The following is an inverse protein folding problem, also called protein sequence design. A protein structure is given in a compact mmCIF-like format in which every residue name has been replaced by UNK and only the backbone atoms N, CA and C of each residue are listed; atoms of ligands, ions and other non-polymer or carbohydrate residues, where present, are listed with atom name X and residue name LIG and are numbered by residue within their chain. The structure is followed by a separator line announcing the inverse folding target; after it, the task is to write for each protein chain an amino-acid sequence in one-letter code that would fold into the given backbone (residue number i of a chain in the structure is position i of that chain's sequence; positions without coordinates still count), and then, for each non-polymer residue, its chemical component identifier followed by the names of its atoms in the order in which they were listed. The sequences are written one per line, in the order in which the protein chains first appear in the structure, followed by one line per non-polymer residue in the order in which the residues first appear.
data_IF_095499320165
#
_entry.id   IF_095499320165
#
_cell.length_a   1.000
_cell.length_b   1.000
_cell.length_c   1.000
_cell.angle_alpha   90.00
_cell.angle_beta   90.00
_cell.angle_gamma   90.00
#
_symmetry.space_group_name_H-M   'P 1'
#
loop_
_entity.id
_entity.type
_entity.pdbx_description
1 polymer ?
#
# COMPACT_ATOMS: atom_id res chain seq x y z
N UNK A 1 -11.96 -27.77 15.64
CA UNK A 1 -11.61 -26.79 14.52
C UNK A 1 -13.05 -27.15 13.33
N UNK A 2 -14.04 -26.52 13.34
CA UNK A 2 -15.03 -26.98 11.86
C UNK A 2 -14.11 -26.99 10.60
N UNK A 3 -14.18 -28.23 10.02
CA UNK A 3 -13.71 -27.85 8.73
C UNK A 3 -14.64 -27.82 7.87
N UNK A 4 -13.88 -26.48 7.77
CA UNK A 4 -14.43 -25.39 6.38
C UNK A 4 -14.56 -26.24 5.44
N UNK A 5 -15.85 -26.56 5.13
CA UNK A 5 -16.13 -27.65 3.69
C UNK A 5 -15.46 -26.64 2.36
N UNK A 6 -14.19 -27.11 2.06
CA UNK A 6 -14.14 -26.89 0.92
C UNK A 6 -14.31 -26.78 -0.57
N UNK A 7 -15.86 -27.11 -0.31
CA UNK A 7 -16.83 -28.25 -1.24
C UNK A 7 -16.35 -27.52 -3.21
N UNK A 8 -16.50 -28.27 -4.06
CA UNK A 8 -16.59 -28.00 -5.32
C UNK A 8 -16.78 -26.64 -6.19
N UNK A 9 -16.32 -25.98 -6.52
CA UNK A 9 -17.39 -24.84 -7.46
C UNK A 9 -18.66 -25.23 -7.74
N UNK A 10 -19.39 -24.20 -7.27
CA UNK A 10 -21.20 -23.93 -7.40
C UNK A 10 -21.42 -24.25 -9.18
N UNK A 11 -22.43 -24.82 -9.57
CA UNK A 11 -23.16 -24.14 -10.82
C UNK A 11 -22.53 -22.81 -11.77
N UNK A 12 -22.93 -21.78 -10.20
CA UNK A 12 -22.83 -20.55 -10.96
C UNK A 12 -21.62 -20.22 -10.62
N UNK A 13 -20.87 -20.31 -9.88
CA UNK A 13 -19.89 -20.05 -10.02
C UNK A 13 -18.73 -20.63 -10.78
N UNK A 14 -19.03 -21.61 -11.35
CA UNK A 14 -18.38 -22.64 -12.95
C UNK A 14 -18.47 -21.55 -13.96
N UNK A 15 -19.74 -21.04 -14.20
CA UNK A 15 -20.71 -20.23 -14.57
C UNK A 15 -19.66 -19.00 -15.04
N UNK A 16 -19.85 -18.10 -13.84
CA UNK A 16 -18.64 -17.26 -13.10
C UNK A 16 -17.55 -17.38 -14.05
N UNK A 17 -16.41 -18.08 -13.45
CA UNK A 17 -14.80 -18.93 -13.79
C UNK A 17 -14.93 -18.84 -15.22
N UNK A 18 -16.39 -19.24 -16.27
CA UNK A 18 -16.32 -19.40 -17.50
C UNK A 18 -16.22 -17.68 -17.82
N UNK A 19 -16.96 -17.47 -17.79
CA UNK A 19 -17.44 -15.80 -18.00
C UNK A 19 -15.65 -15.04 -18.20
N UNK A 20 -15.23 -15.32 -17.06
CA UNK A 20 -13.45 -14.62 -16.98
C UNK A 20 -13.02 -15.20 -17.33
N UNK A 21 -12.79 -16.38 -17.72
CA UNK A 21 -11.85 -16.78 -18.62
C UNK A 21 -11.93 -16.29 -19.56
N UNK A 22 -13.07 -16.08 -20.55
CA UNK A 22 -13.41 -15.76 -21.40
C UNK A 22 -12.78 -14.40 -22.18
N UNK A 23 -12.34 -13.70 -20.86
CA UNK A 23 -12.16 -12.38 -20.79
C UNK A 23 -10.59 -11.67 -20.69
N UNK A 24 -9.83 -13.48 -20.96
CA UNK A 24 -8.52 -12.96 -20.74
C UNK A 24 -7.94 -11.71 -21.57
N UNK A 25 -8.40 -11.83 -23.09
CA UNK A 25 -7.51 -10.89 -23.55
C UNK A 25 -7.73 -9.29 -23.72
N UNK A 26 -9.41 -9.15 -23.23
CA UNK A 26 -10.13 -7.73 -22.44
C UNK A 26 -9.14 -7.11 -21.29
N UNK A 27 -8.87 -8.55 -19.99
CA UNK A 27 -7.90 -8.48 -19.37
C UNK A 27 -6.80 -7.31 -19.83
N UNK A 28 -5.92 -8.36 -20.55
CA UNK A 28 -4.81 -7.91 -21.19
C UNK A 28 -4.38 -6.28 -21.76
N UNK A 29 -5.71 -5.82 -22.16
CA UNK A 29 -5.66 -4.79 -23.01
C UNK A 29 -6.25 -3.72 -22.09
N UNK A 30 -7.19 -4.17 -21.21
CA UNK A 30 -7.31 -3.28 -19.80
C UNK A 30 -5.90 -2.62 -18.69
N UNK A 31 -5.39 -4.00 -18.89
CA UNK A 31 -4.19 -3.63 -17.97
C UNK A 31 -3.02 -2.83 -18.53
N UNK A 32 -2.78 -3.38 -20.08
CA UNK A 32 -2.21 -2.44 -21.11
C UNK A 32 -2.17 -0.85 -20.93
N UNK A 33 -3.57 -0.92 -21.21
CA UNK A 33 -4.31 0.83 -20.79
C UNK A 33 -3.66 1.26 -19.75
N UNK A 34 -3.68 0.95 -18.53
CA UNK A 34 -3.64 1.08 -17.16
C UNK A 34 -2.20 1.35 -17.06
N UNK A 35 -1.57 0.85 -17.31
CA UNK A 35 0.06 0.33 -17.20
C UNK A 35 0.64 1.53 -18.15
N UNK A 36 0.14 1.88 -19.22
CA UNK A 36 0.85 2.87 -20.76
C UNK A 36 0.37 4.34 -19.86
N UNK A 37 -0.51 4.59 -19.06
CA UNK A 37 -1.23 6.01 -17.89
C UNK A 37 -0.04 5.80 -17.10
N UNK A 38 1.02 7.18 -16.98
CA UNK A 38 2.08 7.05 -16.13
C UNK A 38 1.47 7.47 -14.62
N UNK A 39 0.97 6.75 -13.83
CA UNK A 39 0.59 7.48 -12.19
C UNK A 39 1.36 7.38 -11.56
N UNK A 40 2.62 7.61 -11.73
CA UNK A 40 3.71 8.12 -10.78
C UNK A 40 3.14 9.18 -9.92
N UNK A 41 4.00 9.50 -8.60
CA UNK A 41 2.58 9.83 -7.60
C UNK A 41 2.76 11.72 -7.67
N UNK A 42 3.90 12.26 -8.70
CA UNK A 42 3.39 13.59 -9.27
C UNK A 42 2.58 13.95 -10.22
N UNK A 43 2.27 12.82 -10.92
CA UNK A 43 1.53 12.72 -11.88
C UNK A 43 -0.30 13.29 -11.80
N UNK A 44 0.02 13.93 -11.29
CA UNK A 44 -1.68 14.35 -10.53
C UNK A 44 -2.80 14.36 -12.11
N UNK A 45 -3.06 14.68 -13.32
CA UNK A 45 -3.40 14.34 -14.47
C UNK A 45 -3.76 12.73 -14.87
N UNK A 46 -2.85 12.12 -14.83
CA UNK A 46 -3.09 10.73 -15.22
C UNK A 46 -3.42 9.94 -14.18
N UNK A 47 -3.47 10.30 -12.36
CA UNK A 47 -3.77 9.91 -11.52
C UNK A 47 -5.53 10.01 -11.37
N UNK A 48 -5.94 11.10 -12.17
CA UNK A 48 -7.40 12.01 -12.21
C UNK A 48 -7.73 10.91 -13.19
N UNK A 49 -7.03 10.58 -14.35
CA UNK A 49 -7.77 10.34 -15.20
C UNK A 49 -8.15 8.61 -15.24
N UNK A 50 -6.78 7.93 -14.13
CA UNK A 50 -7.12 6.49 -14.35
C UNK A 50 -7.96 6.25 -13.40
N UNK A 51 -8.77 7.57 -11.88
CA UNK A 51 -9.32 7.48 -11.32
C UNK A 51 -11.16 7.60 -11.86
N UNK A 52 -10.96 8.36 -12.73
CA UNK A 52 -12.62 8.55 -13.41
C UNK A 52 -12.53 7.61 -14.15
N UNK A 53 -12.03 7.07 -14.93
CA UNK A 53 -12.13 5.66 -15.92
C UNK A 53 -12.48 4.30 -14.96
N UNK A 54 -11.89 4.00 -13.80
CA UNK A 54 -12.30 3.10 -12.74
C UNK A 54 -13.53 3.69 -12.23
N UNK A 55 -13.92 4.84 -11.73
CA UNK A 55 -14.93 5.39 -11.36
C UNK A 55 -16.71 5.01 -12.20
N UNK A 56 -16.24 5.36 -13.48
CA UNK A 56 -16.95 5.32 -14.42
C UNK A 56 -17.24 4.30 -14.89
N UNK A 57 -16.58 3.07 -14.54
CA UNK A 57 -17.29 1.38 -14.98
C UNK A 57 -17.85 0.90 -13.49
N UNK A 58 -17.30 1.19 -12.42
CA UNK A 58 -18.03 1.26 -10.89
C UNK A 58 -19.34 1.63 -10.75
N UNK A 59 -19.49 2.84 -11.26
CA UNK A 59 -20.59 3.58 -11.10
C UNK A 59 -21.61 3.01 -12.76
N UNK A 60 -21.41 2.67 -13.69
CA UNK A 60 -22.24 1.67 -14.49
C UNK A 60 -22.94 0.54 -13.85
N UNK A 61 -21.65 -0.27 -12.76
CA UNK A 61 -22.54 -1.01 -11.90
C UNK A 61 -22.81 -0.69 -10.92
N UNK A 62 -23.90 0.36 -10.87
CA UNK A 62 -25.16 1.46 -9.74
C UNK A 62 -24.31 1.78 -8.61
N UNK A 63 -23.05 1.44 -8.85
CA UNK A 63 -21.98 2.55 -7.59
C UNK A 63 -22.42 3.82 -7.28
N UNK A 64 -22.50 4.52 -5.99
CA UNK A 64 -21.99 5.90 -5.83
C UNK A 64 -20.82 6.55 -5.03
N UNK A 65 -20.42 7.71 -5.84
CA UNK A 65 -19.47 7.69 -5.70
C UNK A 65 -19.19 8.84 -4.51
N UNK A 66 -18.38 8.47 -3.55
CA UNK A 66 -17.81 10.11 -2.89
C UNK A 66 -16.60 9.82 -3.01
N UNK A 67 -16.11 11.37 -3.31
CA UNK A 67 -14.84 11.74 -3.44
C UNK A 67 -14.36 12.65 -2.30
N UNK A 68 -13.72 12.05 -1.42
CA UNK A 68 -13.02 12.34 -0.12
C UNK A 68 -11.83 13.11 -0.33
N UNK A 69 -12.21 14.27 -0.09
CA UNK A 69 -10.79 15.77 0.02
C UNK A 69 -9.35 14.44 0.77
N UNK A 70 -8.65 15.06 0.32
CA UNK A 70 -7.01 14.62 1.14
C UNK A 70 -6.92 15.21 2.11
N UNK A 71 -6.12 14.46 3.18
CA UNK A 71 -5.66 15.06 4.78
C UNK A 71 -4.40 15.98 4.09
N UNK A 72 -4.11 16.47 4.94
CA UNK A 72 -2.83 17.66 5.00
C UNK A 72 -1.66 15.98 6.07
N UNK A 73 -0.66 16.07 4.80
CA UNK A 73 0.71 15.73 5.25
C UNK A 73 1.96 16.15 6.11
N UNK A 74 2.49 15.24 6.94
CA UNK A 74 3.81 16.70 7.71
C UNK A 74 4.62 17.10 6.38
N UNK A 75 4.63 18.46 6.42
CA UNK A 75 5.74 19.15 6.07
C UNK A 75 7.56 18.49 5.66
N UNK A 76 7.94 18.09 6.76
CA UNK A 76 9.18 17.39 7.12
C UNK A 76 9.46 15.98 6.17
N UNK A 77 8.42 15.72 5.69
CA UNK A 77 8.45 14.41 5.01
C UNK A 77 9.55 14.41 3.71
N UNK A 78 10.21 13.90 3.43
CA UNK A 78 11.05 13.50 2.76
C UNK A 78 10.28 13.50 0.99
N UNK A 79 10.88 14.59 0.44
CA UNK A 79 10.48 14.67 -0.96
C UNK A 79 9.38 15.34 -1.53
N UNK A 80 8.56 16.02 -0.51
CA UNK A 80 7.08 16.25 0.11
C UNK A 80 7.59 17.57 -1.26
N UNK A 81 6.49 17.82 -1.31
CA UNK A 81 6.22 19.13 -1.80
C UNK A 81 4.93 20.04 -1.32
N UNK A 82 5.49 20.93 -0.51
CA UNK A 82 4.24 21.40 0.69
C UNK A 82 3.34 22.17 0.05
N UNK A 83 3.68 22.62 -1.36
CA UNK A 83 2.37 23.66 -1.82
C UNK A 83 1.46 22.43 -2.93
N UNK A 84 1.88 21.26 -3.25
CA UNK A 84 1.48 20.10 -4.02
C UNK A 84 -0.05 20.05 -3.83
N UNK A 85 -1.52 20.06 -4.38
CA UNK A 85 -2.44 20.01 -3.26
C UNK A 85 -2.63 18.11 -3.31
N UNK A 86 -3.36 17.88 -1.88
CA UNK A 86 -3.43 16.64 -1.42
C UNK A 86 -4.37 16.27 -2.44
N UNK A 87 -4.02 15.44 -2.54
CA UNK A 87 -5.11 14.04 -3.69
C UNK A 87 -5.98 13.26 -3.11
N UNK A 88 -7.20 13.35 -3.49
CA UNK A 88 -8.79 12.96 -3.49
C UNK A 88 -8.96 11.67 -3.46
N UNK A 89 -9.32 10.89 -2.08
CA UNK A 89 -9.72 9.31 -2.02
C UNK A 89 -11.30 8.96 -2.77
N UNK A 90 -11.11 8.20 -3.96
CA UNK A 90 -12.49 7.95 -4.53
C UNK A 90 -12.59 6.45 -3.27
N UNK A 91 -14.00 6.42 -2.92
CA UNK A 91 -14.65 5.54 -2.45
C UNK A 91 -16.41 4.88 -3.61
N UNK A 92 -16.32 4.20 -3.95
CA UNK A 92 -17.27 3.78 -4.87
C UNK A 92 -18.28 2.72 -4.47
N UNK A 93 -19.67 2.83 -3.55
CA UNK A 93 -20.00 2.14 -3.04
C UNK A 93 -21.34 1.16 -3.95
N UNK A 94 -21.77 0.29 -3.38
CA UNK A 94 -23.07 -0.24 -3.97
C UNK A 94 -23.28 -1.77 -2.86
N UNK A 95 -23.95 -1.22 -1.61
CA UNK A 95 -24.41 -1.52 -0.53
C UNK A 95 -25.49 -2.22 -0.95
N UNK A 96 -25.98 -3.48 -0.18
CA UNK A 96 -27.15 -3.98 -0.14
C UNK A 96 -27.34 -4.58 1.16
N UNK A 97 -28.72 -3.93 1.54
CA UNK A 97 -29.29 -4.28 3.28
C UNK A 97 -29.21 -6.13 3.20
N UNK A 98 -29.05 -6.71 3.83
CA UNK A 98 -29.10 -7.65 4.96
C UNK A 98 -27.61 -8.38 4.03
N UNK A 99 -26.63 -8.11 3.52
CA UNK A 99 -25.62 -8.69 2.83
C UNK A 99 -24.31 -7.95 3.98
N UNK A 100 -22.79 -8.94 3.83
CA UNK A 100 -22.58 -8.31 4.41
C UNK A 100 -21.70 -7.35 3.41
N UNK A 101 -20.87 -6.11 4.05
CA UNK A 101 -19.92 -4.95 3.59
C UNK A 101 -18.46 -5.35 3.22
N UNK A 102 -18.53 -5.54 2.13
CA UNK A 102 -16.90 -5.72 1.14
C UNK A 102 -16.36 -4.32 1.23
N UNK A 103 -14.91 -4.02 1.58
CA UNK A 103 -14.15 -3.27 1.26
C UNK A 103 -13.07 -3.66 1.12
N UNK A 104 -13.30 -3.15 -0.71
CA UNK A 104 -12.09 -3.68 -1.84
C UNK A 104 -11.09 -2.29 -1.42
N UNK A 105 -10.19 -2.25 -1.20
CA UNK A 105 -9.04 -0.93 -1.41
C UNK A 105 -8.11 -1.39 -2.28
N UNK A 106 -7.76 -0.65 -3.11
CA UNK A 106 -5.98 -0.43 -3.97
C UNK A 106 -6.11 0.99 -4.08
N UNK A 107 -4.51 1.09 -4.72
CA UNK A 107 -4.27 2.88 -4.95
C UNK A 107 -3.71 2.60 -6.79
N UNK A 108 -4.36 3.94 -6.73
CA UNK A 108 -3.54 4.17 -7.86
C UNK A 108 -2.01 4.60 -8.37
N UNK A 109 -1.34 4.82 -7.45
CA UNK A 109 0.21 5.35 -7.63
C UNK A 109 1.37 4.36 -8.07
N UNK A 110 2.32 4.76 -8.27
CA UNK A 110 3.01 3.92 -8.66
C UNK A 110 4.69 4.63 -7.78
N UNK A 111 5.61 4.15 -7.92
CA UNK A 111 6.94 4.90 -7.37
C UNK A 111 7.83 5.00 -8.99
N UNK A 112 7.10 4.12 -10.10
CA UNK A 112 8.14 4.70 -10.97
C UNK A 112 8.06 6.65 -12.04
N UNK A 113 8.76 7.06 -12.41
CA UNK A 113 9.62 8.20 -12.93
C UNK A 113 8.09 8.25 -14.28
N UNK A 114 6.93 9.49 -14.14
CA UNK A 114 6.27 9.42 -14.91
C UNK A 114 7.20 10.26 -16.53
N UNK A 115 8.03 10.44 -16.29
CA UNK A 115 8.58 11.27 -17.26
C UNK A 115 9.75 10.42 -18.01
N UNK A 116 10.33 8.94 -17.18
CA UNK A 116 10.96 8.06 -17.24
C UNK A 116 10.65 7.17 -19.01
N UNK A 117 11.76 6.18 -19.19
CA UNK A 117 11.38 5.50 -20.38
C UNK A 117 10.83 4.35 -20.10
N UNK A 118 10.38 4.01 -18.58
CA UNK A 118 9.89 2.83 -18.52
C UNK A 118 8.12 2.65 -18.37
N UNK A 119 7.96 2.86 -19.18
CA UNK A 119 6.21 3.36 -19.54
C UNK A 119 5.07 2.36 -20.26
N UNK A 120 5.76 1.23 -20.92
CA UNK A 120 4.96 0.43 -22.26
C UNK A 120 5.16 -0.84 -21.15
N UNK A 121 3.44 -1.46 -21.42
CA UNK A 121 3.84 -3.02 -21.20
C UNK A 121 3.98 -3.67 -21.97
N UNK A 122 5.40 -4.66 -21.88
CA UNK A 122 5.99 -5.28 -22.88
C UNK A 122 6.14 -6.89 -22.81
N UNK A 123 5.27 -7.25 -23.59
CA UNK A 123 5.07 -8.94 -23.56
C UNK A 123 6.18 -9.40 -23.94
N UNK A 124 6.83 -10.83 -23.05
CA UNK A 124 8.04 -11.34 -23.14
C UNK A 124 7.69 -12.69 -24.31
N UNK A 125 9.17 -12.99 -24.87
CA UNK A 125 8.75 -14.01 -26.10
C UNK A 125 7.88 -15.56 -25.76
N UNK A 126 7.93 -15.50 -24.77
CA UNK A 126 6.98 -16.47 -24.27
C UNK A 126 5.84 -16.76 -24.00
N UNK A 127 4.98 -15.40 -24.38
CA UNK A 127 3.78 -14.73 -24.33
C UNK A 127 3.29 -15.01 -22.43
N UNK A 128 4.43 -15.18 -21.77
CA UNK A 128 3.50 -15.93 -20.16
C UNK A 128 3.51 -14.61 -19.26
N UNK A 129 4.86 -13.68 -19.34
CA UNK A 129 5.34 -12.79 -18.68
C UNK A 129 4.65 -11.29 -19.62
N UNK A 130 4.86 -10.36 -18.91
CA UNK A 130 5.00 -8.82 -19.49
C UNK A 130 5.95 -7.93 -18.50
N UNK A 131 6.89 -6.90 -18.84
CA UNK A 131 7.04 -5.87 -18.59
C UNK A 131 6.30 -4.66 -17.90
N UNK A 132 6.34 -4.15 -17.02
CA UNK A 132 5.70 -2.57 -17.10
C UNK A 132 5.22 -1.25 -16.05
N UNK A 133 5.54 -0.35 -15.87
CA UNK A 133 5.64 0.11 -14.61
C UNK A 133 4.20 -0.12 -13.70
N UNK A 134 3.73 -0.69 -12.88
CA UNK A 134 2.77 -0.68 -11.87
C UNK A 134 1.81 -1.92 -12.35
N UNK A 135 2.92 -2.75 -13.32
CA UNK A 135 1.56 -4.17 -13.97
C UNK A 135 1.59 -4.93 -13.14
N UNK A 136 2.30 -4.90 -11.85
CA UNK A 136 2.00 -6.00 -10.49
C UNK A 136 1.42 -5.22 -9.14
N UNK A 137 2.53 -3.67 -9.14
CA UNK A 137 2.34 -3.35 -8.00
C UNK A 137 1.43 -1.42 -8.44
N UNK A 138 -0.22 -1.54 -8.66
CA UNK A 138 -0.83 -2.60 -7.90
C UNK A 138 -2.14 -2.61 -9.42
N UNK A 139 -1.57 -2.04 -10.99
CA UNK A 139 -2.54 -2.08 -11.71
C UNK A 139 -3.40 -3.17 -12.01
N UNK A 140 -2.65 -4.29 -12.04
CA UNK A 140 -3.21 -5.35 -12.04
C UNK A 140 -4.19 -6.15 -11.09
N UNK A 141 -4.00 -5.79 -10.35
CA UNK A 141 -4.95 -6.01 -8.72
C UNK A 141 -6.46 -5.20 -9.33
N UNK A 142 -6.18 -3.79 -9.63
CA UNK A 142 -7.31 -2.95 -9.78
C UNK A 142 -8.09 -3.24 -11.03
N UNK A 143 -6.97 -3.60 -12.09
CA UNK A 143 -8.11 -4.35 -13.35
C UNK A 143 -9.11 -5.24 -12.86
N UNK A 144 -8.27 -6.48 -12.43
CA UNK A 144 -8.95 -7.75 -11.90
C UNK A 144 -10.05 -7.90 -10.70
N UNK A 145 -9.70 -7.04 -10.15
CA UNK A 145 -11.13 -6.51 -9.39
C UNK A 145 -11.95 -5.72 -9.70
N UNK A 146 -12.33 -4.90 -10.89
CA UNK A 146 -13.46 -4.37 -11.15
C UNK A 146 -14.03 -5.09 -12.25
N UNK A 147 -13.35 -6.31 -13.15
CA UNK A 147 -13.26 -7.12 -13.67
C UNK A 147 -14.55 -7.88 -13.28
N UNK A 148 -14.07 -8.58 -11.83
CA UNK A 148 -14.76 -9.49 -11.07
C UNK A 148 -16.15 -9.20 -10.40
N UNK A 149 -16.33 -7.65 -10.54
CA UNK A 149 -17.28 -7.03 -9.57
C UNK A 149 -18.29 -7.01 -11.33
N UNK A 150 -18.00 -6.88 -12.55
CA UNK A 150 -18.60 -6.45 -13.54
C UNK A 150 -18.96 -8.22 -14.14
N UNK A 151 -17.91 -9.21 -13.81
CA UNK A 151 -18.71 -10.65 -13.79
C UNK A 151 -19.68 -11.04 -12.87
N UNK A 152 -19.49 -10.61 -11.78
CA UNK A 152 -20.50 -10.98 -10.78
C UNK A 152 -22.03 -10.23 -10.79
N UNK A 153 -22.48 -8.86 -11.33
CA UNK A 153 -23.01 -8.81 -12.31
C UNK A 153 -23.79 -8.84 -12.95
N UNK A 154 -22.91 -9.19 -13.96
CA UNK A 154 -23.83 -10.07 -15.33
C UNK A 154 -23.79 -11.03 -15.02
N UNK A 155 -23.26 -12.44 -13.86
CA UNK A 155 -23.79 -13.35 -13.43
C UNK A 155 -24.84 -13.12 -12.51
N UNK A 156 -25.86 -11.97 -12.13
CA UNK A 156 -26.73 -11.26 -11.63
C UNK A 156 -26.57 -12.41 -10.00
N UNK A 157 -25.35 -12.25 -9.36
CA UNK A 157 -24.69 -12.33 -8.15
C UNK A 157 -24.81 -10.87 -7.79
N UNK A 158 -25.69 -11.06 -6.50
CA UNK A 158 -25.59 -9.70 -5.56
C UNK A 158 -24.41 -9.77 -4.64
N UNK A 159 -24.02 -8.89 -4.50
CA UNK A 159 -23.02 -8.46 -3.05
C UNK A 159 -23.36 -6.92 -3.08
N UNK A 160 -22.79 -6.96 -1.62
CA UNK A 160 -22.66 -5.17 -1.26
C UNK A 160 -21.48 -4.70 -1.22
N UNK A 161 -20.64 -4.15 -1.81
CA UNK A 161 -19.54 -3.76 -1.69
C UNK A 161 -19.02 -2.58 -1.99
N UNK A 162 -17.87 -2.13 -1.70
CA UNK A 162 -17.13 -0.58 -1.91
C UNK A 162 -15.92 -0.79 -2.46
N UNK A 163 -15.58 -0.05 -3.69
CA UNK A 163 -14.30 0.04 -3.78
C UNK A 163 -13.45 1.48 -3.71
N UNK A 164 -12.54 1.35 -2.66
CA UNK A 164 -11.90 2.37 -2.41
C UNK A 164 -9.85 2.57 -3.23
N UNK A 165 -10.23 3.66 -3.96
CA UNK A 165 -8.83 3.95 -4.65
C UNK A 165 -8.52 5.42 -4.07
N UNK A 166 -7.15 5.11 -3.79
CA UNK A 166 -6.18 6.17 -3.11
C UNK A 166 -5.19 5.90 -4.21
N UNK A 167 -4.11 7.58 -3.90
CA UNK A 167 -3.88 7.95 -4.73
C UNK A 167 -2.26 8.10 -4.06
N UNK A 168 -1.67 7.63 -3.20
CA UNK A 168 -0.89 8.27 -1.87
C UNK A 168 0.00 6.98 -1.31
N UNK A 169 -0.32 5.74 -1.43
CA UNK A 169 0.42 4.66 -0.77
C UNK A 169 1.34 4.05 -0.32
N UNK A 170 2.07 4.49 -2.31
CA UNK A 170 3.68 4.46 -2.32
C UNK A 170 4.03 5.45 -1.33
N UNK A 171 3.89 6.84 -0.86
CA UNK A 171 4.25 7.63 -0.28
C UNK A 171 4.10 7.67 1.13
N UNK A 172 3.08 6.71 1.51
CA UNK A 172 2.77 6.64 2.72
C UNK A 172 1.44 6.38 3.24
N UNK A 173 0.33 6.77 2.62
CA UNK A 173 -1.51 6.74 2.70
C UNK A 173 -1.15 7.67 3.53
N UNK A 174 -0.66 9.14 3.86
CA UNK A 174 -1.12 10.89 4.55
C UNK A 174 -1.97 11.06 4.24
N UNK A 175 -2.20 11.20 2.97
CA UNK A 175 -3.79 12.03 2.36
C UNK A 175 -5.19 11.15 2.26
N UNK A 176 -4.60 9.76 2.56
CA UNK A 176 -5.63 9.28 2.48
C UNK A 176 -5.99 8.23 3.85
N UNK A 177 -5.67 8.49 4.94
CA UNK A 177 -5.12 7.80 6.06
C UNK A 177 -7.02 7.99 6.66
N UNK A 178 -7.76 9.29 6.69
CA UNK A 178 -9.09 9.56 7.71
C UNK A 178 -10.11 8.74 6.29
N UNK A 179 -9.66 8.94 5.09
CA UNK A 179 -10.67 7.90 4.31
C UNK A 179 -10.92 5.83 4.56
N UNK A 180 -9.42 5.93 4.12
CA UNK A 180 -8.95 4.48 4.70
C UNK A 180 -10.26 3.84 6.08
N UNK A 181 -9.48 5.05 7.26
CA UNK A 181 -10.12 4.86 8.34
C UNK A 181 -11.85 4.69 8.26
N UNK A 182 -12.36 5.70 8.19
CA UNK A 182 -13.88 6.03 7.85
C UNK A 182 -14.46 4.77 6.64
N UNK A 183 -14.11 4.38 5.71
CA UNK A 183 -14.20 3.63 5.16
C UNK A 183 -14.33 1.67 6.07
N UNK A 184 -13.15 1.68 6.61
CA UNK A 184 -12.98 0.06 7.68
C UNK A 184 -13.92 0.28 8.66
N UNK A 185 -14.49 1.33 8.76
CA UNK A 185 -14.89 0.97 9.99
C UNK A 185 -17.06 1.06 9.91
N UNK A 186 -17.25 1.29 7.82
CA UNK A 186 -18.54 1.51 7.67
C UNK A 186 -18.35 -0.22 6.84
N UNK A 187 -17.71 -1.21 7.02
CA UNK A 187 -17.50 -2.17 6.38
C UNK A 187 -17.23 -3.82 7.72
N UNK A 188 -17.26 -5.13 6.62
CA UNK A 188 -16.79 -5.92 7.56
C UNK A 188 -16.23 -6.84 7.34
N UNK A 189 -15.34 -6.92 6.13
CA UNK A 189 -14.43 -7.39 5.83
C UNK A 189 -13.55 -6.21 5.05
N UNK A 190 -12.42 -6.77 4.84
CA UNK A 190 -10.96 -5.70 3.88
C UNK A 190 -10.25 -6.58 2.84
N UNK A 191 -10.78 -6.30 1.64
CA UNK A 191 -9.61 -7.01 0.29
C UNK A 191 -8.64 -6.28 -0.44
N UNK A 192 -7.38 -6.08 0.24
CA UNK A 192 -6.37 -5.28 -0.46
C UNK A 192 -6.03 -6.01 -1.93
N UNK A 193 -6.05 -5.13 -2.66
CA UNK A 193 -5.50 -5.58 -3.97
C UNK A 193 -3.72 -5.53 -4.33
N UNK A 194 -2.76 -5.32 -3.45
CA UNK A 194 -1.62 -5.78 -3.25
C UNK A 194 -1.44 -7.08 -4.90
N UNK A 195 0.09 -6.80 -4.66
CA UNK A 195 1.23 -8.18 -5.54
C UNK A 195 1.02 -9.44 -4.80
N UNK A 196 0.20 -10.39 -4.98
CA UNK A 196 0.93 -11.71 -4.51
C UNK A 196 2.01 -11.72 -4.24
N UNK A 197 2.64 -12.50 -2.82
CA UNK A 197 4.18 -12.85 -2.31
C UNK A 197 4.71 -13.51 -3.57
N UNK A 198 5.78 -13.50 -3.10
CA UNK A 198 6.71 -14.39 -4.45
C UNK A 198 6.44 -15.96 -4.88
N UNK A 199 5.66 -16.30 -3.87
CA UNK A 199 5.06 -17.74 -4.11
C UNK A 199 3.90 -17.85 -4.46
N UNK A 200 3.20 -17.20 -4.61
CA UNK A 200 1.76 -16.37 -4.34
C UNK A 200 0.94 -16.92 -3.04
N UNK A 201 2.00 -16.30 -1.79
CA UNK A 201 1.13 -16.01 -0.52
C UNK A 201 0.15 -14.99 -0.12
N UNK A 202 -0.92 -15.67 0.46
CA UNK A 202 -1.62 -14.79 0.77
C UNK A 202 -0.91 -14.07 2.27
N UNK A 203 -0.81 -12.57 1.97
CA UNK A 203 -0.33 -12.00 3.49
C UNK A 203 -1.24 -11.92 4.90
N UNK A 204 -0.92 -12.48 5.57
CA UNK A 204 -1.85 -12.82 6.54
C UNK A 204 -1.46 -11.68 7.85
N UNK A 205 -0.28 -11.40 7.97
CA UNK A 205 1.08 -10.44 9.04
C UNK A 205 1.58 -9.62 8.23
N UNK A 206 1.57 -8.23 8.78
CA UNK A 206 2.55 -7.08 8.05
C UNK A 206 3.14 -6.56 9.49
N UNK A 207 4.48 -5.75 8.93
CA UNK A 207 5.52 -5.31 10.17
C UNK A 207 4.55 -3.79 9.85
N UNK A 208 4.69 -3.38 10.72
CA UNK A 208 4.29 -1.79 11.19
C UNK A 208 5.48 -0.94 10.53
N UNK A 209 5.16 0.35 9.99
CA UNK A 209 6.34 0.91 9.47
C UNK A 209 5.91 2.58 10.09
N UNK A 210 7.01 3.04 10.12
CA UNK A 210 7.05 4.85 10.31
C UNK A 210 8.53 6.03 9.75
N UNK A 211 8.74 6.76 9.68
CA UNK A 211 8.99 7.69 9.15
C UNK A 211 9.54 8.96 10.00
N UNK A 212 11.15 9.41 10.13
CA UNK A 212 11.56 10.14 11.42
C UNK A 212 12.21 11.14 10.39
N UNK A 213 12.42 12.38 10.73
CA UNK A 213 13.73 13.17 10.62
C UNK A 213 14.37 13.79 11.56
N UNK A 214 15.42 14.00 11.52
CA UNK A 214 16.39 14.23 12.48
C UNK A 214 17.10 16.07 12.26
N UNK A 215 16.28 17.22 12.85
CA UNK A 215 16.68 18.48 12.50
C UNK A 215 17.60 18.90 13.32
N UNK A 216 18.95 19.06 12.66
CA UNK A 216 19.86 19.81 13.77
C UNK A 216 20.16 20.97 13.58
N UNK A 217 20.22 21.92 14.43
CA UNK A 217 20.59 23.45 14.25
C UNK A 217 21.58 23.61 15.24
N UNK A 218 22.35 24.55 14.78
CA UNK A 218 23.67 25.36 14.80
C UNK A 218 23.67 26.83 14.68
N UNK A 219 24.67 27.15 14.46
CA UNK A 219 25.03 28.45 14.23
C UNK A 219 26.28 28.99 13.24
N UNK A 220 25.46 29.41 12.30
CA UNK A 220 26.53 29.75 10.82
C UNK A 220 27.92 30.88 11.43
N UNK A 221 28.75 30.46 10.75
CA UNK A 221 30.03 31.23 10.95
C UNK A 221 31.13 31.28 10.20
N UNK A 222 32.11 32.50 9.41
CA UNK A 222 32.94 32.25 9.12
C UNK A 222 34.14 31.46 9.48
N UNK A 223 34.65 30.11 8.90
CA UNK A 223 35.68 29.22 9.43
C UNK A 223 37.01 29.65 9.63
N UNK A 224 36.99 30.86 8.86
CA UNK A 224 38.66 31.63 8.54
C UNK A 224 38.76 32.56 10.01
N UNK A 225 37.82 33.16 10.19
CA UNK A 225 37.92 34.12 10.75
C UNK A 225 36.70 33.92 12.13
N UNK A 226 35.92 33.50 12.21
CA UNK A 226 34.98 33.41 13.91
C UNK A 226 34.41 32.41 14.24
N UNK A 227 34.94 31.20 13.66
CA UNK A 227 35.17 29.67 13.43
C UNK A 227 34.28 29.21 15.48
N UNK A 228 35.16 29.95 16.32
CA UNK A 228 34.50 29.41 17.72
C UNK A 228 33.62 30.41 18.08
N UNK A 229 32.70 31.25 17.08
CA UNK A 229 31.16 31.59 17.48
C UNK A 229 30.57 30.68 16.41
N UNK A 230 30.47 29.72 15.67
CA UNK A 230 30.41 28.75 15.37
C UNK A 230 29.57 27.51 16.15
N UNK A 231 28.45 26.88 15.61
CA UNK A 231 28.20 25.30 16.14
C UNK A 231 27.68 24.48 15.09
N UNK A 232 28.63 23.87 14.44
CA UNK A 232 28.43 23.21 13.36
C UNK A 232 26.78 21.86 13.49
N UNK A 233 25.71 22.19 12.59
CA UNK A 233 24.37 21.45 12.86
C UNK A 233 25.25 20.24 12.32
N UNK A 234 25.84 19.89 11.19
CA UNK A 234 26.60 18.67 10.70
C UNK A 234 27.17 18.17 11.45
N UNK A 235 28.06 18.62 12.25
CA UNK A 235 28.59 17.70 13.51
C UNK A 235 27.60 17.17 14.69
N UNK A 236 26.80 18.28 15.03
CA UNK A 236 25.42 17.52 15.73
C UNK A 236 24.75 16.24 15.25
N UNK A 237 24.33 16.30 14.10
CA UNK A 237 23.76 15.24 13.28
C UNK A 237 24.62 14.04 12.81
N UNK A 238 25.64 13.96 12.86
CA UNK A 238 26.63 13.20 12.61
C UNK A 238 27.00 12.41 13.89
N UNK A 239 27.37 12.86 15.10
CA UNK A 239 26.55 12.13 16.49
C UNK A 239 25.58 11.66 16.70
N UNK A 240 24.32 12.13 16.36
CA UNK A 240 22.96 11.78 16.53
C UNK A 240 23.01 10.06 15.77
N UNK A 241 23.50 10.24 14.51
CA UNK A 241 23.50 9.15 13.04
C UNK A 241 24.56 8.06 13.82
N UNK A 242 25.40 8.25 14.10
CA UNK A 242 26.39 7.10 15.05
C UNK A 242 25.63 6.34 15.93
N UNK A 243 24.65 7.23 16.72
CA UNK A 243 24.00 6.73 17.69
C UNK A 243 22.88 5.76 17.35
N UNK A 244 22.00 6.00 16.29
CA UNK A 244 20.89 5.60 15.55
C UNK A 244 21.56 4.45 14.68
N UNK A 245 22.96 4.36 13.92
CA UNK A 245 23.17 3.00 13.53
C UNK A 245 23.29 1.80 15.16
N UNK A 246 23.13 1.97 15.90
CA UNK A 246 22.62 1.10 17.50
C UNK A 246 21.71 0.60 17.44
N UNK A 247 20.52 1.31 17.22
CA UNK A 247 19.23 0.82 17.06
C UNK A 247 18.45 -0.08 16.66
N UNK A 248 19.27 -0.73 15.46
CA UNK A 248 18.39 -1.52 14.94
C UNK A 248 18.78 -2.91 15.47
N UNK A 249 17.26 -3.87 15.77
CA UNK A 249 17.94 -5.25 16.40
C UNK A 249 16.92 -6.23 15.16
N UNK A 250 17.11 -6.54 14.07
CA UNK A 250 17.11 -7.39 13.10
C UNK A 250 16.83 -9.01 13.41
N UNK A 251 17.17 -9.50 14.61
CA UNK A 251 16.78 -10.44 14.46
C UNK A 251 15.48 -10.24 15.49
N UNK A 252 14.94 -9.60 16.44
CA UNK A 252 13.66 -8.99 16.76
C UNK A 252 12.83 -8.35 15.83
N UNK A 253 13.00 -8.46 14.63
CA UNK A 253 12.25 -7.21 13.41
C UNK A 253 12.60 -5.78 13.61
N UNK A 254 13.03 -5.15 14.63
CA UNK A 254 13.30 -3.65 15.06
C UNK A 254 14.62 -3.09 13.85
N UNK A 255 13.78 -2.48 12.91
CA UNK A 255 14.69 -2.20 11.56
C UNK A 255 14.57 -0.55 11.81
N UNK A 256 15.80 0.34 11.98
CA UNK A 256 15.91 1.41 11.27
C UNK A 256 17.08 1.94 9.99
N UNK A 257 16.53 2.62 9.28
CA UNK A 257 17.97 2.85 8.14
C UNK A 257 17.01 4.36 8.03
N UNK A 258 18.68 4.94 8.12
CA UNK A 258 18.78 6.16 7.33
C UNK A 258 18.89 6.40 6.19
N UNK A 259 18.68 7.44 5.24
CA UNK A 259 18.81 7.53 4.18
C UNK A 259 19.07 8.72 4.18
N UNK A 260 18.18 9.65 2.89
CA UNK A 260 18.61 10.89 2.76
C UNK A 260 19.14 11.97 3.89
N UNK A 261 20.49 12.42 3.29
CA UNK A 261 21.29 13.68 4.47
C UNK A 261 21.25 14.88 3.61
N UNK A 262 20.61 15.84 4.22
CA UNK A 262 21.13 17.55 3.86
C UNK A 262 21.55 18.15 4.61
N UNK A 263 22.87 18.71 3.98
CA UNK A 263 23.49 19.74 5.40
C UNK A 263 24.51 20.67 4.52
N UNK A 264 24.82 21.94 5.25
CA UNK A 264 25.66 22.67 4.99
C UNK A 264 25.66 22.85 3.38
N UNK A 265 26.06 24.32 3.25
CA UNK A 265 25.85 25.07 1.98
C UNK A 265 27.52 25.37 1.29
N UNK A 266 28.35 25.44 2.28
CA UNK A 266 29.34 25.77 1.57
C UNK A 266 30.86 25.38 2.72
N UNK A 267 31.84 25.34 2.28
CA UNK A 267 33.30 24.43 2.93
C UNK A 267 33.77 25.67 3.47
N UNK A 268 33.58 26.90 3.57
CA UNK A 268 34.05 27.94 4.38
C UNK A 268 32.40 28.42 5.02
N UNK A 269 31.96 28.07 5.72
CA UNK A 269 30.65 28.15 6.63
C UNK A 269 30.71 26.87 7.35
N UNK A 270 30.97 27.32 8.85
CA UNK A 270 30.42 26.68 9.69
C UNK A 270 28.65 26.09 9.71
N UNK A 271 28.28 25.18 9.20
CA UNK A 271 26.89 24.80 9.03
C UNK A 271 26.07 24.63 10.09
N UNK A 272 24.53 26.22 10.05
CA UNK A 272 24.04 26.31 11.05
C UNK A 272 22.11 24.97 11.02
N UNK A 273 22.13 24.19 9.80
CA UNK A 273 21.46 23.53 9.47
C UNK A 273 21.60 21.97 9.13
N UNK A 274 21.17 20.97 9.61
CA UNK A 274 21.82 19.67 8.95
C UNK A 274 20.52 18.50 9.36
N UNK A 275 19.87 17.71 8.05
CA UNK A 275 18.74 17.25 8.33
C UNK A 275 18.92 15.80 8.17
N UNK A 276 18.52 14.69 8.67
CA UNK A 276 18.56 13.21 8.11
C UNK A 276 17.43 12.57 7.99
N UNK A 277 16.61 11.93 7.30
CA UNK A 277 15.56 11.33 7.18
C UNK A 277 16.04 9.57 7.25
N UNK A 278 14.97 9.07 8.08
CA UNK A 278 14.60 7.37 8.42
C UNK A 278 13.65 6.87 8.29
N UNK A 279 13.42 5.46 8.34
CA UNK A 279 12.35 4.54 7.87
C UNK A 279 12.81 3.75 9.43
N UNK A 280 11.58 3.42 9.50
CA UNK A 280 11.85 2.11 10.85
C UNK A 280 10.32 1.30 10.28
N UNK A 281 11.12 -0.03 10.84
CA UNK A 281 10.11 -1.37 10.79
C UNK A 281 10.08 -1.99 11.66
N UNK A 282 8.76 -2.62 12.24
CA UNK A 282 8.51 -3.15 13.83
C UNK A 282 7.71 -4.55 13.93
N UNK A 283 7.71 -5.25 14.34
CA UNK A 283 6.57 -6.59 14.11
C UNK A 283 5.12 -6.55 15.23
N UNK A 284 5.20 -5.49 15.84
CA UNK A 284 3.88 -5.12 16.57
C UNK A 284 4.26 -3.67 17.71
N UNK A 285 3.40 -3.24 18.10
CA UNK A 285 2.67 -2.07 18.83
C UNK A 285 4.07 -1.86 19.86
N UNK A 286 4.68 -3.11 20.74
CA UNK A 286 5.82 -3.08 21.63
C UNK A 286 7.01 -2.62 20.95
N UNK A 287 7.35 -3.18 19.86
CA UNK A 287 8.63 -2.64 18.93
C UNK A 287 8.52 -1.40 18.73
N UNK A 288 6.95 -0.97 18.19
CA UNK A 288 7.03 0.77 17.70
C UNK A 288 7.38 1.29 18.86
N UNK A 289 6.92 1.22 19.97
CA UNK A 289 6.63 2.18 21.22
C UNK A 289 8.29 2.12 21.62
N UNK A 290 9.47 0.75 21.40
CA UNK A 290 10.59 0.44 21.54
C UNK A 290 11.73 1.67 20.72
N UNK A 291 11.12 1.44 19.83
CA UNK A 291 11.68 2.59 18.60
C UNK A 291 11.79 4.00 18.43
N UNK A 292 10.03 3.97 18.77
CA UNK A 292 9.24 5.53 19.10
C UNK A 292 10.66 6.33 20.53
N UNK A 293 10.99 5.41 21.71
CA UNK A 293 11.92 6.00 22.74
C UNK A 293 13.44 6.01 22.45
N UNK A 294 13.40 5.39 21.87
CA UNK A 294 15.24 5.43 21.38
C UNK A 294 14.93 6.68 20.04
N UNK A 295 13.96 6.60 19.09
CA UNK A 295 14.78 7.73 18.40
C UNK A 295 14.29 9.03 19.14
N UNK A 296 13.47 8.95 19.82
CA UNK A 296 13.47 10.79 20.82
C UNK A 296 14.69 10.85 21.38
N UNK A 297 15.28 10.26 21.84
CA UNK A 297 16.03 9.75 22.77
C UNK A 297 17.23 10.97 22.03
N UNK A 298 17.46 9.98 20.24
CA UNK A 298 18.36 11.78 19.72
C UNK A 298 18.02 12.56 20.03
N UNK A 299 17.31 13.02 20.25
CA UNK A 299 16.48 14.81 20.63
C UNK A 299 17.56 15.50 22.02
N UNK A 300 17.52 16.86 21.39
CA UNK A 300 18.34 17.31 22.61
C UNK A 300 16.91 18.20 23.22
N UNK A 301 17.48 18.95 24.69
CA UNK A 301 16.99 19.54 25.28
C UNK A 301 16.25 20.93 24.24
N UNK A 302 14.81 21.77 24.33
CA UNK A 302 14.56 23.02 23.85
C UNK A 302 15.33 23.58 23.99
N UNK A 303 16.04 24.66 23.29
CA UNK A 303 17.31 25.91 23.75
C UNK A 303 18.69 24.94 23.60
N UNK A 304 18.54 23.78 23.16
CA UNK A 304 20.22 23.73 23.72
C UNK A 304 20.49 24.20 22.40
N UNK A 305 22.19 24.03 22.32
CA UNK A 305 22.90 24.27 21.38
C UNK A 305 23.88 23.98 21.23
N UNK A 306 24.30 22.95 20.09
CA UNK A 306 23.24 22.63 18.78
C UNK A 306 22.40 21.99 19.06
N UNK A 307 20.42 22.31 18.87
CA UNK A 307 19.69 21.61 18.97
C UNK A 307 19.82 20.67 17.70
N UNK A 308 18.97 19.08 18.36
CA UNK A 308 18.44 18.52 17.12
C UNK A 308 17.44 17.66 17.48
N UNK A 309 15.94 18.37 16.61
CA UNK A 309 14.67 18.14 17.39
C UNK A 309 14.15 16.78 16.09
N UNK A 310 13.43 15.87 16.79
CA UNK A 310 13.08 14.83 16.16
C UNK A 310 11.42 15.12 15.85
N UNK A 311 11.67 14.61 14.66
CA UNK A 311 10.50 14.89 14.07
C UNK A 311 9.74 13.01 13.66
N UNK A 312 8.78 12.88 13.90
CA UNK A 312 8.30 11.44 13.46
C UNK A 312 6.71 10.70 13.08
N UNK A 313 6.65 10.09 12.50
CA UNK A 313 5.60 9.43 11.65
C UNK A 313 5.27 8.25 12.22
N UNK A 314 4.28 7.17 12.55
CA UNK A 314 4.16 6.22 12.73
C UNK A 314 2.79 5.75 12.34
N UNK A 315 2.66 6.18 10.99
CA UNK A 315 1.61 5.85 10.67
C UNK A 315 0.79 4.63 10.01
N UNK A 316 1.52 3.51 10.11
CA UNK A 316 1.28 2.34 9.50
C UNK A 316 1.73 1.22 10.48
N UNK A 317 1.02 1.34 11.60
CA UNK A 317 0.99 0.20 12.21
C UNK A 317 1.22 -1.20 12.23
N UNK A 318 1.37 -2.06 13.01
CA UNK A 318 1.78 -3.23 12.56
C UNK A 318 0.25 -4.01 12.18
N UNK A 319 0.05 -4.99 11.42
CA UNK A 319 -1.07 -5.67 10.83
C UNK A 319 -0.74 -7.35 11.44
N UNK A 320 -1.20 -7.64 12.94
CA UNK A 320 -1.21 -8.84 13.14
C UNK A 320 -2.12 -10.11 12.87
N UNK A 321 -1.62 -11.19 12.59
CA UNK A 321 -3.19 -12.11 12.29
C UNK A 321 -4.02 -11.78 13.86
N UNK A 322 -5.60 -11.47 13.06
CA UNK A 322 -6.65 -11.61 14.08
C UNK A 322 -7.71 -12.66 13.99
N UNK A 323 -8.37 -13.46 14.59
CA UNK A 323 -8.79 -13.96 14.37
C UNK A 323 -10.14 -13.88 13.33
N UNK A 324 -10.29 -12.47 13.26
CA UNK A 324 -11.31 -12.66 11.84
C UNK A 324 -10.63 -12.05 10.82
N UNK A 325 -9.17 -11.69 10.59
CA UNK A 325 -8.23 -12.00 9.81
C UNK A 325 -8.04 -13.58 9.05
N UNK A 326 -8.00 -14.23 9.98
CA UNK A 326 -7.57 -15.58 9.80
C UNK A 326 -8.95 -16.46 9.14
N UNK A 327 -10.30 -16.27 9.54
CA UNK A 327 -11.21 -16.61 9.40
C UNK A 327 -11.30 -16.04 7.59
N UNK A 328 -11.20 -14.81 7.56
CA UNK A 328 -11.54 -14.80 6.05
C UNK A 328 -9.93 -14.78 5.08
N UNK A 329 -9.11 -15.69 5.63
CA UNK A 329 -7.84 -15.77 5.19
C UNK A 329 -7.95 -17.82 4.97
N UNK A 330 -8.63 -18.08 6.06
CA UNK A 330 -9.49 -19.88 5.44
C UNK A 330 -10.68 -19.65 4.31
N UNK A 331 -11.63 -18.67 4.31
CA UNK A 331 -12.43 -18.98 3.01
C UNK A 331 -11.80 -18.56 1.82
N UNK A 332 -10.62 -17.15 1.70
CA UNK A 332 -10.18 -17.09 0.57
C UNK A 332 -9.61 -18.55 -0.10
N UNK A 333 -8.79 -19.32 1.13
CA UNK A 333 -7.81 -20.36 0.80
C UNK A 333 -8.71 -21.22 0.35
N UNK A 334 -10.01 -21.74 0.54
CA UNK A 334 -11.21 -22.63 0.30
C UNK A 334 -12.06 -22.13 -1.28
N UNK A 335 -12.17 -20.84 -1.43
CA UNK A 335 -12.14 -20.14 -2.84
C UNK A 335 -10.94 -21.07 -3.70
N UNK A 336 -9.68 -20.41 -3.55
CA UNK A 336 -8.66 -20.79 -3.95
C UNK A 336 -8.58 -22.63 -4.65
N UNK A 337 -8.22 -23.18 -2.94
CA UNK A 337 -8.59 -24.73 -3.68
C UNK A 337 -9.60 -25.55 -4.25
N UNK A 338 -11.15 -24.41 -4.61
CA UNK A 338 -11.99 -24.99 -5.51
C UNK A 338 -11.98 -24.59 -6.46
N UNK A 339 -10.83 -23.68 -6.89
CA UNK A 339 -10.38 -23.11 -7.97
C UNK A 339 -9.09 -24.44 -8.92
N UNK A 340 -8.88 -24.85 -8.32
CA UNK A 340 -7.52 -26.23 -8.08
C UNK A 340 -6.47 -25.23 -8.14
N UNK A 341 -6.36 -23.50 -7.32
CA UNK A 341 -5.33 -23.06 -6.85
C UNK A 341 -5.03 -23.47 -5.48
N UNK A 342 -3.63 -22.90 -5.10
CA UNK A 342 -3.05 -22.86 -4.08
C UNK A 342 -2.84 -21.29 -3.38
N UNK A 343 -3.47 -21.43 -2.20
CA UNK A 343 -3.14 -19.90 -1.53
C UNK A 343 -2.58 -20.00 -0.11
N UNK A 344 -1.26 -20.40 -0.18
CA UNK A 344 -0.52 -20.40 2.00
C UNK A 344 -0.32 -18.67 1.89
N UNK A 345 0.13 -18.75 3.25
CA UNK A 345 -0.12 -18.00 4.29
C UNK A 345 1.19 -17.60 4.95
N UNK A 346 1.76 -16.42 4.62
CA UNK A 346 2.88 -15.67 4.96
C UNK A 346 3.24 -14.44 6.21
N UNK A 347 3.80 -14.31 6.07
CA UNK A 347 4.29 -13.15 7.00
C UNK A 347 5.76 -11.97 5.88
N UNK A 348 4.81 -11.13 5.83
CA UNK A 348 5.71 -9.68 5.29
C UNK A 348 6.64 -8.69 6.06
N UNK A 349 7.59 -8.06 5.83
CA UNK A 349 7.70 -6.78 6.73
C UNK A 349 7.68 -5.59 5.34
N UNK A 350 6.75 -6.05 4.18
CA UNK A 350 6.09 -4.88 3.83
C UNK A 350 4.85 -4.32 4.25
N UNK A 351 4.92 -3.15 4.09
CA UNK A 351 3.14 -2.11 4.83
C UNK A 351 2.52 -1.97 3.60
N UNK A 352 0.92 -1.92 3.59
CA UNK A 352 0.03 -1.24 2.97
C UNK A 352 -1.01 -0.57 3.25
N UNK A 353 -2.31 -0.39 2.91
CA UNK A 353 -3.03 0.35 3.04
C UNK A 353 -3.68 -0.70 4.03
N UNK A 354 -4.04 -2.25 3.72
CA UNK A 354 -4.10 -3.29 5.03
C UNK A 354 -3.76 -3.13 5.93
N UNK A 355 -2.64 -2.05 6.36
CA UNK A 355 -2.32 -2.21 7.69
C UNK A 355 -3.38 -1.32 8.36
N UNK A 356 -3.48 0.36 7.66
CA UNK A 356 -4.46 1.18 8.56
C UNK A 356 -5.88 0.55 8.31
N UNK A 357 -6.53 -0.37 7.41
CA UNK A 357 -7.62 -1.10 7.46
C UNK A 357 -8.00 -1.83 8.77
N UNK A 358 -6.66 -2.69 8.90
CA UNK A 358 -7.14 -3.47 9.87
C UNK A 358 -6.87 -3.01 11.48
N UNK A 359 -5.91 -1.50 11.55
CA UNK A 359 -5.69 -0.98 12.78
C UNK A 359 -7.06 -0.40 13.50
N UNK A 360 -7.94 -0.19 12.32
CA UNK A 360 -9.25 0.11 12.87
C UNK A 360 -10.38 -0.72 13.03
N UNK A 361 -10.07 -2.39 13.23
CA UNK A 361 -10.58 -3.43 13.61
C UNK A 361 -11.70 -3.92 12.14
N UNK A 362 -11.05 -3.73 11.04
CA UNK A 362 -11.75 -4.24 9.88
C UNK A 362 -10.66 -5.82 9.65
N UNK A 363 -11.13 -7.00 9.79
CA UNK A 363 -10.62 -8.24 9.13
C UNK A 363 -10.78 -7.87 7.84
N UNK A 364 -9.45 -7.78 7.75
CA UNK A 364 -8.71 -7.37 6.39
C UNK A 364 -7.45 -8.64 5.80
N UNK A 365 -7.53 -9.25 4.27
CA UNK A 365 -6.15 -9.89 3.78
C UNK A 365 -6.29 -9.19 2.47
N UNK A 366 -4.66 -8.89 2.70
CA UNK A 366 -3.92 -8.57 1.29
C UNK A 366 -3.37 -9.40 0.32
N UNK A 367 -2.45 -9.11 -0.65
CA UNK A 367 -1.97 -9.48 -1.54
C UNK A 367 -2.64 -10.33 -2.55
N UNK A 368 -4.29 -10.13 -2.56
CA UNK A 368 -5.33 -10.82 -3.41
C UNK A 368 -4.83 -10.04 -5.02
N UNK A 369 -4.13 -9.21 -5.25
CA UNK A 369 -3.91 -8.88 -6.64
C UNK A 369 -2.82 -10.28 -7.08
N UNK A 370 -2.26 -9.61 -8.53
CA UNK A 370 -1.96 -10.70 -9.52
C UNK A 370 -0.24 -11.00 -8.87
N UNK A 371 -0.09 -11.80 -9.85
CA UNK A 371 1.49 -12.80 -9.21
C UNK A 371 2.60 -12.03 -10.50
N UNK A 372 4.05 -11.54 -9.88
CA UNK A 372 4.83 -11.13 -10.35
C UNK A 372 6.03 -10.56 -9.33
N UNK A 373 6.67 -9.86 -10.14
CA UNK A 373 8.22 -9.07 -9.31
C UNK A 373 8.37 -8.09 -9.79
N UNK A 374 9.67 -8.09 -9.44
CA UNK A 374 10.36 -6.42 -9.30
C UNK A 374 9.68 -5.29 -8.93
N UNK A 375 9.35 -5.42 -7.88
CA UNK A 375 8.69 -4.57 -7.81
C UNK A 375 9.59 -3.18 -7.38
N UNK A 376 9.12 -1.57 -7.79
CA UNK A 376 9.78 -0.76 -7.69
C UNK A 376 11.14 -0.71 -8.65
N UNK A 377 10.98 -1.27 -9.39
CA UNK A 377 12.51 -1.60 -10.28
C UNK A 377 12.23 -1.29 -11.74
N UNK A 378 12.74 -1.16 -12.82
CA UNK A 378 12.62 -1.16 -14.30
C UNK A 378 12.50 -2.54 -14.42
N UNK A 379 12.73 -3.44 -13.85
CA UNK A 379 12.13 -4.72 -14.32
C UNK A 379 11.06 -5.64 -13.77
N UNK A 380 9.98 -4.08 -13.08
CA UNK A 380 8.65 -4.91 -12.95
C UNK A 380 8.01 -5.81 -13.52
N UNK A 381 7.60 -7.14 -13.58
CA UNK A 381 6.89 -7.95 -14.10
C UNK A 381 5.25 -8.41 -13.94
N UNK A 382 4.69 -9.06 -14.32
CA UNK A 382 3.62 -9.43 -14.10
C UNK A 382 3.94 -10.97 -14.74
N UNK A 383 3.51 -11.68 -14.25
CA UNK A 383 2.67 -13.90 -14.85
C UNK A 383 1.25 -13.23 -15.19
N UNK A 384 1.10 -13.17 -16.53
CA UNK A 384 -0.32 -12.82 -17.61
C UNK A 384 -1.58 -13.84 -17.36
N UNK A 385 -1.06 -15.22 -16.32
CA UNK A 385 -1.82 -15.66 -16.27
C UNK A 385 -2.60 -15.61 -14.99
N UNK A 386 -1.77 -14.57 -14.59
CA UNK A 386 -2.98 -14.48 -13.15
C UNK A 386 -3.66 -13.59 -13.26
N UNK A 387 -3.62 -12.72 -14.00
CA UNK A 387 -5.19 -12.13 -14.64
C UNK A 387 -6.50 -12.63 -14.70
N UNK A 388 -6.11 -13.93 -15.11
CA UNK A 388 -7.88 -14.77 -14.89
C UNK A 388 -7.72 -15.24 -13.45
N UNK A 389 -6.88 -16.11 -13.06
CA UNK A 389 -6.80 -17.02 -11.95
C UNK A 389 -7.24 -16.28 -10.84
N UNK A 390 -6.38 -14.81 -10.77
CA UNK A 390 -6.68 -13.75 -8.80
C UNK A 390 -8.22 -13.40 -9.45
N UNK A 391 -8.49 -12.93 -10.25
CA UNK A 391 -9.68 -12.45 -11.30
C UNK A 391 -10.48 -13.59 -10.32
N UNK A 392 -10.56 -14.90 -11.02
CA UNK A 392 -11.46 -16.09 -10.48
C UNK A 392 -11.37 -16.03 -9.11
N UNK A 393 -10.20 -16.19 -8.64
CA UNK A 393 -10.00 -16.28 -6.93
C UNK A 393 -11.21 -15.32 -6.62
N UNK A 394 -11.06 -13.99 -6.51
CA UNK A 394 -11.88 -12.54 -5.91
C UNK A 394 -13.25 -12.37 -6.31
N UNK A 395 -13.49 -12.86 -7.66
CA UNK A 395 -14.91 -13.28 -8.11
C UNK A 395 -15.59 -13.94 -7.11
N UNK A 396 -15.14 -15.27 -6.82
CA UNK A 396 -15.48 -16.81 -6.02
C UNK A 396 -15.86 -16.52 -4.80
N UNK A 397 -14.66 -15.81 -4.29
CA UNK A 397 -14.42 -15.23 -2.37
C UNK A 397 -15.87 -14.24 -2.19
N UNK A 398 -15.88 -13.25 -2.88
CA UNK A 398 -17.16 -12.09 -2.90
C UNK A 398 -18.09 -12.70 -2.68
N UNK A 399 -18.36 -13.50 -4.15
CA UNK A 399 -19.55 -14.71 -4.21
C UNK A 399 -19.79 -15.73 -2.78
N UNK A 400 -19.28 -16.14 -2.40
CA UNK A 400 -19.46 -16.52 -1.24
C UNK A 400 -19.52 -16.01 0.25
N UNK A 401 -18.76 -14.57 -0.01
CA UNK A 401 -19.01 -13.76 1.34
C UNK A 401 -20.50 -13.34 1.30
N UNK A 402 -21.25 -13.01 0.17
CA UNK A 402 -22.46 -12.65 -0.17
C UNK A 402 -23.36 -13.67 0.13
N UNK A 403 -23.12 -14.92 -0.17
CA UNK A 403 -23.90 -15.65 0.15
C UNK A 403 -23.94 -16.61 1.65
N UNK A 404 -23.33 -15.28 2.60
CA UNK A 404 -23.32 -15.94 4.32
C UNK A 404 -21.93 -16.58 4.58
N UNK A 405 -21.20 -16.57 4.12
CA UNK A 405 -20.21 -17.62 4.25
C UNK A 405 -18.87 -16.73 5.38
N UNK A 406 -18.96 -15.47 5.88
CA UNK A 406 -18.52 -14.73 6.87
C UNK A 406 -19.47 -14.83 8.40
N UNK A 407 -20.65 -14.89 8.26
CA UNK A 407 -21.71 -15.13 9.06
C UNK A 407 -21.53 -16.34 9.50
N UNK A 408 -21.25 -17.46 9.07
CA UNK A 408 -21.02 -19.04 9.74
C UNK A 408 -19.82 -19.07 10.44
#
# INVERSE_FOLDING_TARGET
MAELDTGNLTAVEQRLCGVIAGRAEALLEDLRLHVETPTGGRNAAALDETRERFVARLEALGATTEMVPGDSAPDWLYGRDPDAPAPPTAVCGRLREGMPRVLIAGHLDTVHDPEGDFRELTIAPDGKTALGPGCVDMKGGLVIAVAALECLEEAGIGCGWSFLMNSDEETGSYHSDAALASAARAHDVGLALEPALPGGELAVERAGSGQFCLRAHGRAAHVGREFTKGVSAVTALAERLVRAAEIPDPERGLILSIGPLRGGAATNAVPDLAMAWGNVRYPDEAGAEELIRAIDALGTEAGAMPGVEVLRSFNRPAKPMTAGTEKLALLARGAAESLGQRLPFAKTGGVCDGNQLQVVGLPTIDTLGVRGGGLHTPDEWIDLSSLVERCQLLAVLISRLAAGAWND
#
